data_IF_866074302803
#
_entry.id   IF_866074302803
#
_cell.length_a   1.000
_cell.length_b   1.000
_cell.length_c   1.000
_cell.angle_alpha   90.00
_cell.angle_beta   90.00
_cell.angle_gamma   90.00
#
_symmetry.space_group_name_H-M   'P 1'
#
loop_
_entity.id
_entity.type
_entity.pdbx_description
1 polymer ?
#
# COMPACT_ATOMS: atom_id res chain seq x y z
N UNK A 1 15.50 21.01 -8.50
CA UNK A 1 15.51 20.58 -9.27
C UNK A 1 16.15 19.23 -9.54
N UNK A 2 17.91 18.69 -8.69
CA UNK A 2 18.50 18.04 -8.89
C UNK A 2 17.53 16.79 -7.89
N UNK A 3 17.25 16.84 -6.32
CA UNK A 3 16.28 15.84 -6.30
C UNK A 3 15.51 15.46 -6.57
N UNK A 4 14.40 16.46 -7.04
CA UNK A 4 13.29 15.26 -7.94
C UNK A 4 13.79 14.31 -9.02
N UNK A 5 14.57 14.92 -9.66
CA UNK A 5 15.39 14.00 -10.54
C UNK A 5 16.14 12.87 -9.96
N UNK A 6 16.88 12.95 -8.84
CA UNK A 6 17.28 11.50 -8.49
C UNK A 6 16.10 10.81 -7.61
N UNK A 7 15.32 11.16 -7.09
CA UNK A 7 14.19 10.92 -6.77
C UNK A 7 13.27 10.27 -7.62
N UNK A 8 12.96 10.78 -8.80
CA UNK A 8 12.59 9.52 -10.13
C UNK A 8 13.41 8.90 -10.61
N UNK A 9 14.19 8.79 -10.23
CA UNK A 9 15.38 8.16 -10.82
C UNK A 9 15.18 6.79 -9.93
N UNK A 10 15.23 7.16 -8.93
CA UNK A 10 15.20 6.27 -7.72
C UNK A 10 13.93 5.00 -7.62
N UNK A 11 13.04 5.72 -7.88
CA UNK A 11 11.42 5.53 -7.88
C UNK A 11 11.48 4.39 -9.23
N UNK A 12 12.14 4.22 -10.47
CA UNK A 12 12.33 3.35 -11.24
C UNK A 12 12.96 2.74 -11.30
N UNK A 13 13.96 2.66 -9.87
CA UNK A 13 14.53 1.05 -9.87
C UNK A 13 13.79 0.00 -9.23
N UNK A 14 12.57 0.64 -9.00
CA UNK A 14 11.48 0.10 -8.31
C UNK A 14 12.05 -1.08 -7.14
N UNK A 15 13.03 -0.40 -5.96
CA UNK A 15 13.56 -1.26 -4.91
C UNK A 15 12.85 -1.88 -4.08
N UNK A 16 12.48 -3.19 -3.69
CA UNK A 16 11.94 -4.06 -3.10
C UNK A 16 13.01 -4.36 -1.33
N UNK A 17 12.43 -4.54 -0.76
CA UNK A 17 13.35 -4.94 0.58
C UNK A 17 12.97 -6.32 0.86
N UNK A 18 14.18 -6.98 1.53
CA UNK A 18 13.87 -8.72 1.70
C UNK A 18 12.48 -8.80 2.12
N UNK A 19 12.10 -8.32 2.52
CA UNK A 19 9.91 -8.42 2.68
C UNK A 19 9.22 -7.60 1.57
N UNK A 20 9.62 -7.78 0.49
CA UNK A 20 8.84 -7.59 -0.47
C UNK A 20 8.56 -5.46 -0.70
N UNK A 21 8.62 -5.59 0.35
CA UNK A 21 7.99 -3.72 0.90
C UNK A 21 8.82 -2.96 0.24
N UNK A 22 7.81 -2.16 -0.37
CA UNK A 22 7.98 -0.91 -1.40
C UNK A 22 8.90 0.60 -0.45
N UNK A 23 9.18 1.04 -1.03
CA UNK A 23 9.71 2.69 -0.88
C UNK A 23 8.21 3.43 -0.22
N UNK A 24 7.04 2.88 -0.70
CA UNK A 24 5.54 3.84 -0.06
C UNK A 24 5.37 2.93 1.47
N UNK A 25 5.75 1.41 1.37
CA UNK A 25 5.39 1.33 2.66
C UNK A 25 6.54 1.59 4.11
N UNK A 26 7.69 1.21 3.61
CA UNK A 26 8.89 2.21 4.57
C UNK A 26 7.81 3.65 5.24
N UNK A 27 7.65 4.46 4.07
CA UNK A 27 7.19 6.12 4.41
C UNK A 27 5.92 5.65 5.76
N UNK A 28 5.26 4.66 5.62
CA UNK A 28 4.28 4.28 6.28
C UNK A 28 4.63 3.29 7.47
N UNK A 29 5.81 2.83 7.73
CA UNK A 29 5.75 1.81 8.56
C UNK A 29 6.86 1.78 10.05
N UNK A 30 6.03 2.12 11.20
CA UNK A 30 6.69 2.16 12.04
C UNK A 30 7.45 1.02 12.59
N UNK A 31 7.57 0.03 11.84
CA UNK A 31 8.61 -1.01 12.32
C UNK A 31 9.86 -1.06 12.29
N UNK A 32 10.50 0.28 11.43
CA UNK A 32 11.68 0.60 10.94
C UNK A 32 11.98 1.56 12.37
N UNK A 33 11.56 1.65 13.50
CA UNK A 33 11.83 2.21 14.65
C UNK A 33 12.27 1.20 15.51
N UNK A 34 12.30 -0.14 14.77
CA UNK A 34 13.17 -0.77 16.10
C UNK A 34 14.50 -0.72 16.17
N UNK A 35 15.26 -0.30 17.02
CA UNK A 35 16.56 -0.52 16.89
C UNK A 35 17.55 -2.01 16.34
N UNK A 36 17.20 -2.07 14.68
CA UNK A 36 18.61 -2.08 13.72
C UNK A 36 19.54 -1.60 14.50
N UNK A 37 20.44 -3.00 14.83
CA UNK A 37 21.35 -2.46 15.82
C UNK A 37 22.87 -1.37 15.23
N UNK A 38 22.29 -0.30 15.12
CA UNK A 38 23.40 0.80 14.55
C UNK A 38 24.00 1.20 16.41
N UNK A 39 24.50 0.57 17.04
CA UNK A 39 25.70 1.32 17.77
C UNK A 39 26.15 1.96 17.50
N UNK A 40 26.00 2.85 17.46
CA UNK A 40 27.06 4.64 17.30
C UNK A 40 26.52 5.12 15.96
N UNK A 41 25.91 6.27 16.09
CA UNK A 41 26.55 7.88 16.89
C UNK A 41 25.64 8.64 16.50
N UNK A 42 25.72 9.87 17.74
CA UNK A 42 25.21 10.53 17.81
C UNK A 42 24.60 11.59 16.80
N UNK A 43 24.88 11.45 15.46
CA UNK A 43 25.35 12.29 14.81
C UNK A 43 24.21 12.12 13.39
N UNK A 44 23.61 11.36 13.54
CA UNK A 44 22.48 10.87 12.09
C UNK A 44 21.36 11.21 12.43
N UNK A 45 20.70 12.19 11.78
CA UNK A 45 19.25 12.69 11.25
C UNK A 45 18.08 11.11 12.14
N UNK A 46 17.73 11.07 12.96
CA UNK A 46 16.52 10.19 13.08
C UNK A 46 15.58 10.54 13.05
N UNK A 47 15.84 9.61 11.65
CA UNK A 47 14.38 9.61 9.95
C UNK A 47 13.51 8.73 10.59
N UNK A 48 12.19 9.37 11.71
CA UNK A 48 11.19 9.01 12.31
C UNK A 48 10.47 8.28 10.81
N UNK A 49 10.01 7.46 11.26
CA UNK A 49 8.57 7.00 10.34
C UNK A 49 7.72 6.54 11.73
N UNK A 50 6.63 7.20 10.86
CA UNK A 50 6.29 7.69 9.74
C UNK A 50 6.18 9.01 9.19
N UNK A 51 6.44 8.90 7.80
CA UNK A 51 6.95 10.67 7.59
C UNK A 51 6.13 10.76 6.24
N UNK A 52 5.11 11.63 6.27
CA UNK A 52 4.30 12.13 5.49
C UNK A 52 4.90 13.16 4.66
N UNK A 53 5.82 14.03 4.88
CA UNK A 53 6.70 14.90 3.58
C UNK A 53 7.35 13.63 2.61
N UNK A 54 8.15 12.37 2.87
CA UNK A 54 8.58 11.79 2.42
C UNK A 54 8.02 11.08 1.50
N UNK A 55 6.62 10.42 2.22
CA UNK A 55 5.46 10.11 1.03
C UNK A 55 4.71 10.72 0.38
N UNK A 56 4.70 11.74 0.36
CA UNK A 56 4.30 13.31 -0.55
C UNK A 56 5.16 13.34 -2.03
N UNK A 57 6.39 13.45 -1.31
CA UNK A 57 7.25 13.93 -2.42
C UNK A 57 7.28 12.65 -3.17
N UNK A 58 7.11 11.19 -2.84
CA UNK A 58 7.47 9.75 -3.70
C UNK A 58 6.04 10.01 -4.24
N UNK A 59 5.19 10.07 -3.96
CA UNK A 59 3.73 10.36 -4.47
C UNK A 59 3.56 11.36 -5.78
N UNK A 60 4.52 12.21 -5.40
CA UNK A 60 4.42 13.28 -6.53
C UNK A 60 5.59 13.40 -7.28
N UNK A 61 6.80 12.54 -7.06
CA UNK A 61 7.53 12.37 -8.33
C UNK A 61 7.61 11.02 -8.54
N UNK A 62 7.04 10.29 -8.43
CA UNK A 62 6.59 8.49 -8.21
C UNK A 62 5.31 7.98 -8.90
N UNK A 63 4.65 8.88 -8.88
CA UNK A 63 3.14 8.29 -9.57
C UNK A 63 2.84 7.86 -10.83
N UNK A 64 4.13 7.98 -11.46
CA UNK A 64 3.89 6.80 -12.64
C UNK A 64 4.54 5.53 -12.65
N UNK A 65 5.78 5.31 -11.77
CA UNK A 65 6.41 4.22 -11.32
C UNK A 65 5.77 3.50 -10.07
N UNK A 66 5.58 4.15 -9.24
CA UNK A 66 5.14 3.40 -8.51
C UNK A 66 3.70 3.33 -7.53
N UNK A 67 3.41 1.76 -7.53
CA UNK A 67 1.99 1.24 -7.49
C UNK A 67 1.97 1.20 -5.62
N UNK A 68 1.19 2.36 -6.11
CA UNK A 68 0.27 2.66 -4.53
C UNK A 68 -0.47 1.66 -3.82
N UNK A 69 -0.95 0.14 -4.48
CA UNK A 69 -1.14 -0.63 -4.27
C UNK A 69 -0.53 -2.01 -4.39
N UNK A 70 0.86 -1.86 -3.78
CA UNK A 70 1.84 -3.02 -3.81
C UNK A 70 1.39 -3.61 -2.14
N UNK A 71 1.63 -4.62 -2.66
CA UNK A 71 1.55 -5.72 -1.61
C UNK A 71 2.50 -5.66 -1.05
N UNK A 72 2.99 -6.01 -0.09
CA UNK A 72 4.52 -7.06 0.88
C UNK A 72 4.06 -8.12 0.76
N UNK A 73 5.09 -8.94 0.93
CA UNK A 73 5.45 -10.52 0.94
C UNK A 73 5.01 -11.00 2.01
N UNK A 74 4.62 -10.45 3.37
CA UNK A 74 4.46 -11.52 4.85
C UNK A 74 3.40 -11.39 5.12
N UNK A 75 2.38 -10.39 4.78
CA UNK A 75 1.03 -10.31 4.99
C UNK A 75 -0.35 -10.09 3.67
N UNK A 76 0.60 -9.98 2.80
CA UNK A 76 0.24 -9.16 1.65
C UNK A 76 -0.71 -7.70 2.12
N UNK A 77 -0.29 -6.90 3.10
CA UNK A 77 -0.88 -5.57 3.57
C UNK A 77 -0.15 -4.60 2.20
N UNK A 78 -1.28 -4.11 2.09
CA UNK A 78 -0.72 -2.61 1.42
C UNK A 78 -0.36 -1.42 1.88
N UNK A 79 0.59 -0.71 1.19
CA UNK A 79 0.85 0.45 2.66
C UNK A 79 -0.32 1.02 2.70
N UNK A 80 -1.61 1.19 2.64
CA UNK A 80 -2.76 1.25 3.71
C UNK A 80 -3.08 0.85 4.51
N UNK A 81 -2.80 -0.59 3.98
CA UNK A 81 -3.35 -1.93 5.50
C UNK A 81 -2.23 -1.21 6.49
N UNK A 82 -0.97 -1.11 6.22
CA UNK A 82 -0.42 -0.76 7.42
C UNK A 82 -0.66 0.65 8.09
N UNK A 83 -0.97 1.51 7.15
CA UNK A 83 -1.26 3.03 8.19
C UNK A 83 -2.38 3.11 8.62
N UNK A 84 -3.19 1.87 8.22
CA UNK A 84 -4.52 2.02 9.35
C UNK A 84 -4.13 1.01 10.66
N UNK A 85 -3.38 -0.19 10.42
CA UNK A 85 -2.86 -0.86 11.76
C UNK A 85 -1.76 -0.48 12.48
N UNK A 86 -1.26 0.18 12.01
CA UNK A 86 0.05 0.89 13.06
C UNK A 86 -0.47 2.19 13.43
N UNK A 87 -2.06 2.80 13.55
CA UNK A 87 -2.90 3.83 13.74
C UNK A 87 -1.83 5.69 13.12
N UNK A 88 -1.38 5.48 12.19
CA UNK A 88 -0.40 6.40 11.34
C UNK A 88 -1.67 7.82 11.46
N UNK A 89 -1.10 8.65 11.04
CA UNK A 89 -1.84 9.76 10.95
C UNK A 89 -2.66 9.82 10.15
N UNK A 90 -3.98 10.62 10.56
CA UNK A 90 -4.93 10.81 9.97
C UNK A 90 -4.28 11.15 8.02
N UNK A 91 -3.58 12.29 7.98
CA UNK A 91 -2.80 13.17 6.96
C UNK A 91 -2.16 11.75 5.98
N UNK A 92 -1.73 10.78 6.42
CA UNK A 92 -0.77 9.79 6.15
C UNK A 92 -1.79 9.15 4.97
N UNK A 93 -3.45 8.45 6.00
CA UNK A 93 -4.14 8.25 5.35
C UNK A 93 -4.76 8.24 4.00
N UNK A 94 -5.18 9.72 4.40
CA UNK A 94 -5.78 10.71 3.54
C UNK A 94 -4.30 10.81 2.66
N UNK A 95 -3.42 11.04 2.49
CA UNK A 95 -2.73 11.30 1.31
C UNK A 95 -2.37 9.86 0.39
N UNK A 96 -2.53 8.61 1.05
CA UNK A 96 -2.64 7.72 0.48
C UNK A 96 -3.99 7.24 -0.89
N UNK A 97 -4.89 7.69 -0.02
CA UNK A 97 -5.49 7.65 -0.64
C UNK A 97 -6.57 8.84 -1.73
N UNK A 98 -5.68 9.62 -1.79
CA UNK A 98 -5.91 10.96 -2.66
C UNK A 98 -4.80 10.57 -3.33
N UNK A 99 -4.25 9.58 -3.17
CA UNK A 99 -3.06 9.27 -4.67
C UNK A 99 -3.57 8.04 -5.14
N UNK A 100 -4.93 7.40 -4.87
CA UNK A 100 -5.93 6.96 -5.63
C UNK A 100 -5.23 5.44 -4.91
N UNK A 101 -5.24 5.21 -3.43
CA UNK A 101 -4.79 3.80 -2.97
C UNK A 101 -6.38 3.09 -3.20
N UNK A 102 -6.26 2.04 -3.36
CA UNK A 102 -7.60 1.11 -3.44
C UNK A 102 -7.99 0.36 -1.73
N UNK A 103 -9.44 1.38 -1.46
CA UNK A 103 -9.92 0.67 0.09
C UNK A 103 -10.16 -0.72 0.08
N UNK A 104 -10.16 -1.47 -0.72
CA UNK A 104 -10.80 -2.79 -0.86
C UNK A 104 -10.17 -3.58 -1.57
N UNK A 105 -8.44 -3.82 -1.61
CA UNK A 105 -7.23 -4.72 -1.39
C UNK A 105 -7.80 -5.31 -0.28
N UNK A 106 -7.33 -6.97 -0.57
CA UNK A 106 -7.52 -7.42 0.82
C UNK A 106 -5.75 -8.19 1.21
N UNK A 107 -5.44 -8.47 2.61
CA UNK A 107 -4.84 -9.04 2.91
C UNK A 107 -4.09 -10.72 2.72
N UNK A 108 -3.81 -11.85 2.57
CA UNK A 108 -3.15 -12.84 2.74
C UNK A 108 -4.58 -13.47 3.37
N UNK A 109 -5.06 -12.86 5.08
CA UNK A 109 -6.20 -13.19 5.50
C UNK A 109 -7.56 -12.46 5.20
N UNK A 110 -7.97 -12.35 4.28
CA UNK A 110 -8.85 -11.76 3.82
C UNK A 110 -9.49 -10.24 4.25
N UNK A 111 -9.06 -9.44 4.89
CA UNK A 111 -9.29 -8.45 6.24
C UNK A 111 -8.53 -7.03 4.67
N UNK A 112 -9.77 -5.90 4.92
CA UNK A 112 -9.28 -4.83 3.82
C UNK A 112 -8.76 -3.75 4.76
N UNK A 113 -8.34 -2.39 4.41
CA UNK A 113 -7.39 -1.52 5.19
C UNK A 113 -8.66 -1.14 6.57
N UNK A 114 -9.61 -1.29 6.21
CA UNK A 114 -10.83 -1.12 7.44
C UNK A 114 -10.89 -2.20 8.23
N UNK A 115 -10.97 -2.86 8.24
CA UNK A 115 -10.75 -3.91 8.76
C UNK A 115 -9.74 -4.19 9.74
N UNK A 116 -8.36 -3.52 9.07
CA UNK A 116 -7.20 -3.59 10.26
C UNK A 116 -7.39 -1.91 10.65
N UNK A 117 -8.56 -1.11 10.64
CA UNK A 117 -8.03 0.50 11.20
C UNK A 117 -8.29 -0.14 12.99
N UNK A 118 -7.26 0.38 13.95
CA UNK A 118 -6.92 0.36 14.95
C UNK A 118 -7.91 1.13 15.46
N UNK A 119 -8.26 2.53 14.94
CA UNK A 119 -8.94 3.76 15.67
C UNK A 119 -9.88 3.70 15.07
N UNK A 120 -11.18 4.30 16.01
CA UNK A 120 -12.56 4.70 15.62
C UNK A 120 -12.38 6.32 14.26
N UNK A 121 -11.54 7.31 14.47
CA UNK A 121 -11.38 7.97 13.90
C UNK A 121 -10.75 7.32 11.91
N UNK A 122 -9.59 6.33 12.06
CA UNK A 122 -9.71 6.10 11.01
C UNK A 122 -10.62 5.48 10.00
N UNK A 123 -11.01 4.54 10.50
CA UNK A 123 -12.56 3.61 10.04
C UNK A 123 -13.55 4.61 10.01
N UNK A 124 -13.85 6.07 10.85
CA UNK A 124 -15.07 6.45 10.32
C UNK A 124 -14.66 7.07 9.02
N UNK A 125 -13.43 7.96 8.80
CA UNK A 125 -12.57 8.45 7.61
C UNK A 125 -13.10 7.76 6.01
N UNK A 126 -12.48 6.01 6.65
CA UNK A 126 -12.96 4.96 5.36
C UNK A 126 -14.10 5.28 5.13
N UNK A 127 -14.68 5.02 5.81
CA UNK A 127 -16.48 4.84 5.86
C UNK A 127 -17.25 6.08 4.89
N UNK A 128 -16.62 7.10 5.61
CA UNK A 128 -17.13 8.32 4.63
C UNK A 128 -16.72 8.54 2.94
N UNK A 129 -15.62 7.77 2.52
CA UNK A 129 -14.90 7.73 1.20
C UNK A 129 -14.81 6.26 0.55
N UNK A 130 -15.71 5.77 1.29
CA UNK A 130 -16.73 4.28 0.59
C UNK A 130 -17.55 4.71 0.17
N UNK A 131 -17.48 5.56 -1.38
CA UNK A 131 -18.59 5.89 -2.00
C UNK A 131 -18.40 4.36 -3.21
N UNK A 132 -20.11 4.20 -3.46
CA UNK A 132 -19.85 3.06 -3.86
C UNK A 132 -18.93 2.34 -4.99
N UNK A 133 -18.99 0.98 -4.71
CA UNK A 133 -17.81 0.61 -5.03
C UNK A 133 -17.46 1.04 -7.20
N UNK A 134 -16.56 1.37 -7.37
CA UNK A 134 -16.17 1.30 -8.98
C UNK A 134 -16.73 0.20 -9.29
N UNK A 135 -17.53 0.39 -10.71
CA UNK A 135 -18.07 -0.72 -10.81
C UNK A 135 -17.15 -2.47 -11.18
N UNK A 136 -15.93 -1.17 -11.41
CA UNK A 136 -14.71 -2.28 -11.97
C UNK A 136 -14.30 -3.07 -10.59
N UNK A 137 -14.16 -2.11 -9.72
CA UNK A 137 -13.38 -3.32 -8.51
C UNK A 137 -14.41 -4.13 -7.85
N UNK A 138 -15.93 -3.79 -7.76
CA UNK A 138 -17.08 -4.81 -7.34
C UNK A 138 -17.12 -6.05 -8.95
N UNK A 139 -17.00 -5.74 -9.74
CA UNK A 139 -16.90 -7.04 -10.89
C UNK A 139 -15.66 -7.87 -10.56
N UNK A 140 -14.14 -7.39 -10.21
CA UNK A 140 -13.16 -7.97 -10.27
C UNK A 140 -13.10 -8.98 -8.53
N UNK A 141 -13.88 -8.41 -7.40
CA UNK A 141 -14.31 -9.19 -6.50
C UNK A 141 -15.55 -9.99 -6.29
N UNK A 142 -16.62 -9.74 -7.63
CA UNK A 142 -17.19 -10.92 -7.61
C UNK A 142 -16.81 -12.20 -8.38
N UNK A 143 -15.92 -11.60 -9.69
CA UNK A 143 -14.75 -12.41 -10.31
C UNK A 143 -14.01 -13.44 -9.24
N UNK A 144 -13.29 -13.20 -8.63
CA UNK A 144 -12.48 -13.27 -7.37
C UNK A 144 -13.15 -14.37 -6.44
N UNK A 145 -14.35 -13.64 -6.24
CA UNK A 145 -15.30 -14.52 -5.00
C UNK A 145 -16.33 -15.72 -6.04
N UNK A 146 -16.20 -15.70 -7.25
CA UNK A 146 -17.45 -16.58 -7.53
C UNK A 146 -16.40 -17.88 -8.66
N UNK A 147 -15.01 -17.29 -8.40
CA UNK A 147 -14.39 -18.87 -9.08
C UNK A 147 -15.12 -19.55 -7.91
N UNK A 148 -14.81 -21.30 -7.66
CA UNK A 148 -15.25 -21.98 -8.69
C UNK A 148 -14.08 -21.78 -9.99
N UNK A 149 -13.48 -22.52 -9.63
CA UNK A 149 -12.18 -23.25 -10.40
C UNK A 149 -12.18 -23.46 -11.38
N UNK A 150 -12.15 -22.83 -12.64
CA UNK A 150 -12.97 -23.13 -13.68
C UNK A 150 -12.15 -22.10 -14.96
N UNK A 151 -11.36 -20.84 -15.06
CA UNK A 151 -11.16 -20.37 -15.61
C UNK A 151 -9.88 -19.92 -15.29
N UNK A 152 -8.50 -19.93 -16.02
CA UNK A 152 -7.41 -19.26 -16.15
C UNK A 152 -7.50 -18.25 -16.28
N UNK A 153 -6.96 -17.43 -16.08
CA UNK A 153 -7.11 -16.34 -16.76
C UNK A 153 -6.45 -15.70 -17.71
N UNK A 154 -5.54 -16.51 -18.12
CA UNK A 154 -4.43 -16.91 -19.59
C UNK A 154 -5.01 -16.21 -20.56
N UNK A 155 -6.47 -15.81 -20.61
CA UNK A 155 -7.27 -14.84 -21.91
C UNK A 155 -6.88 -13.28 -21.59
N UNK A 156 -6.96 -13.05 -20.00
CA UNK A 156 -7.31 -11.95 -19.68
C UNK A 156 -5.98 -11.37 -19.85
N UNK A 157 -5.70 -9.95 -20.21
CA UNK A 157 -4.62 -9.31 -19.97
C UNK A 157 -3.95 -9.07 -19.06
N UNK A 158 -2.51 -8.91 -18.69
CA UNK A 158 -1.88 -9.21 -17.55
C UNK A 158 -2.21 -7.89 -16.58
N UNK A 159 -2.92 -7.03 -17.10
CA UNK A 159 -3.05 -5.77 -15.90
C UNK A 159 -4.49 -6.02 -15.34
N UNK A 160 -5.51 -6.80 -16.48
CA UNK A 160 -6.49 -6.93 -15.57
C UNK A 160 -6.80 -8.11 -14.81
N UNK A 161 -5.67 -9.18 -15.14
CA UNK A 161 -5.19 -10.28 -14.13
C UNK A 161 -5.37 -9.97 -13.12
N UNK A 162 -3.75 -8.79 -12.89
CA UNK A 162 -3.33 -8.01 -11.92
C UNK A 162 -4.16 -7.09 -11.16
N UNK A 163 -4.87 -6.66 -11.65
CA UNK A 163 -6.41 -5.94 -11.28
C UNK A 163 -7.49 -6.88 -10.04
N UNK A 164 -7.61 -7.93 -11.08
CA UNK A 164 -8.63 -9.24 -10.41
C UNK A 164 -7.41 -9.44 -8.88
N UNK A 165 -6.93 -9.67 -9.36
CA UNK A 165 -5.69 -10.90 -8.20
C UNK A 165 -5.61 -9.78 -7.13
N UNK A 166 -5.94 -8.34 -7.29
CA UNK A 166 -5.75 -7.64 -6.20
C UNK A 166 -6.36 -8.14 -4.69
N UNK A 167 -8.19 -8.37 -5.18
CA UNK A 167 -9.18 -9.05 -4.84
C UNK A 167 -9.41 -10.32 -4.43
N UNK A 168 -8.16 -10.90 -4.70
CA UNK A 168 -8.24 -12.56 -4.58
C UNK A 168 -7.20 -13.18 -3.25
N UNK A 169 -7.78 -13.49 -2.20
CA UNK A 169 -7.21 -13.65 -1.24
C UNK A 169 -6.59 -15.10 -1.49
N UNK A 170 -7.61 -16.03 -2.14
CA UNK A 170 -7.06 -17.31 -2.14
C UNK A 170 -5.74 -17.87 -2.81
N UNK A 171 -4.80 -17.18 -3.26
CA UNK A 171 -3.37 -17.39 -3.34
C UNK A 171 -2.04 -17.07 -2.70
N UNK A 172 -2.60 -16.36 -0.89
CA UNK A 172 -1.83 -16.48 -0.34
C UNK A 172 -1.22 -18.32 0.26
#
# INVERSE_FOLDING_TARGET
MLIFHWVAKLCRENLLISNGKTLIHLCVDNETNQPLNWRRSDTLPHIRFPNLPALQLLLTCGHRWLNVDAIELTHGCTALHLACLQSADVAIIKCLVDAGAHLDCVTYYGDTPKDCAGNKATRAFLNCKTTPHRLKCLCARLIANKRMKTIEYDFLTSQLNGFILLHDWQKG
#
